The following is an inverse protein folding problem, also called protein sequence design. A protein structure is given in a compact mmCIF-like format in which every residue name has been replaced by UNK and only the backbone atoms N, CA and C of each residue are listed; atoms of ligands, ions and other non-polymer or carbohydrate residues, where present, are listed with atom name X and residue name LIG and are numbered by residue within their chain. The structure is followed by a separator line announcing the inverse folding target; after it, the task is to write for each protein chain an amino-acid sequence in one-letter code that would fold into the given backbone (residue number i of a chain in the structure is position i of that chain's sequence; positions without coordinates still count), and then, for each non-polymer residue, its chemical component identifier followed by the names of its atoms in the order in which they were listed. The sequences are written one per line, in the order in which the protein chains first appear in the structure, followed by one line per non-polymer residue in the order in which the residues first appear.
data_IF_816954770340
#
_entry.id   IF_816954770340
#
_cell.length_a   1.000
_cell.length_b   1.000
_cell.length_c   1.000
_cell.angle_alpha   90.00
_cell.angle_beta   90.00
_cell.angle_gamma   90.00
#
_symmetry.space_group_name_H-M   'P 1'
#
loop_
_entity.id
_entity.type
_entity.pdbx_description
1 polymer ?
#
# COMPACT_ATOMS: atom_id res chain seq x y z
N UNK A 1 21.27 58.11 -89.84
CA UNK A 1 21.75 56.61 -89.48
C UNK A 1 21.88 56.69 -87.83
N UNK A 2 22.36 57.72 -87.41
CA UNK A 2 21.96 58.19 -85.94
C UNK A 2 21.10 57.75 -85.22
N UNK A 3 19.66 57.83 -85.78
CA UNK A 3 17.94 58.08 -85.15
C UNK A 3 17.65 56.82 -85.50
N UNK A 4 18.43 55.92 -86.01
CA UNK A 4 18.08 54.41 -86.10
C UNK A 4 18.74 53.83 -85.56
N UNK A 5 19.99 53.66 -84.72
CA UNK A 5 21.03 53.63 -83.79
C UNK A 5 20.15 53.97 -82.66
N UNK A 6 20.06 54.57 -82.27
CA UNK A 6 19.23 55.66 -80.92
C UNK A 6 17.67 54.03 -80.60
N UNK A 7 17.13 54.25 -81.87
CA UNK A 7 16.00 53.21 -82.00
C UNK A 7 16.36 51.83 -81.21
N UNK A 8 17.22 51.45 -81.97
CA UNK A 8 17.70 49.58 -81.92
C UNK A 8 18.73 49.46 -80.05
N UNK A 9 19.04 51.15 -79.71
CA UNK A 9 19.38 50.66 -78.26
C UNK A 9 18.64 50.82 -77.28
N UNK A 10 17.38 51.75 -77.58
CA UNK A 10 16.55 52.15 -76.57
C UNK A 10 15.43 50.64 -76.80
N UNK A 11 14.99 50.09 -78.25
CA UNK A 11 14.71 48.94 -77.88
C UNK A 11 14.74 47.86 -77.14
N UNK A 12 16.31 47.28 -77.20
CA UNK A 12 16.98 46.40 -76.58
C UNK A 12 17.70 46.44 -75.19
N UNK A 13 17.98 48.28 -74.45
CA UNK A 13 17.69 48.52 -73.56
C UNK A 13 16.39 48.27 -72.65
N UNK A 14 14.87 48.20 -73.40
CA UNK A 14 13.78 47.94 -73.00
C UNK A 14 13.10 46.78 -72.62
N UNK A 15 13.90 45.90 -73.53
CA UNK A 15 13.75 44.34 -73.77
C UNK A 15 14.76 43.53 -72.24
N UNK A 16 15.76 43.92 -72.43
CA UNK A 16 17.02 43.65 -71.30
C UNK A 16 16.17 44.21 -69.91
N UNK A 17 16.01 45.33 -69.70
CA UNK A 17 14.94 45.49 -68.06
C UNK A 17 13.55 44.60 -68.33
N UNK A 18 12.69 44.31 -69.18
CA UNK A 18 11.62 43.45 -68.95
C UNK A 18 12.47 42.17 -68.51
N UNK A 19 13.27 41.52 -69.23
CA UNK A 19 13.40 40.49 -68.75
C UNK A 19 13.89 40.30 -67.51
N UNK A 20 15.00 41.55 -67.22
CA UNK A 20 15.41 41.45 -66.01
C UNK A 20 14.38 41.82 -64.32
N UNK A 21 13.54 42.38 -64.90
CA UNK A 21 12.54 42.90 -63.83
C UNK A 21 11.59 41.37 -63.43
N UNK A 22 11.50 40.83 -64.87
CA UNK A 22 10.22 39.44 -64.62
C UNK A 22 11.49 38.48 -63.84
N UNK A 23 12.98 38.22 -64.24
CA UNK A 23 13.90 37.77 -63.32
C UNK A 23 13.99 37.88 -61.84
N UNK A 24 13.76 39.15 -61.42
CA UNK A 24 13.48 39.65 -59.72
C UNK A 24 11.94 39.57 -59.39
N UNK A 25 11.11 39.72 -60.42
CA UNK A 25 9.55 39.19 -59.78
C UNK A 25 9.49 37.72 -59.24
N UNK A 26 10.29 36.96 -60.08
CA UNK A 26 10.08 35.60 -59.87
C UNK A 26 11.29 35.16 -58.92
N UNK A 27 11.90 35.39 -58.84
CA UNK A 27 12.49 35.58 -57.37
C UNK A 27 12.58 36.13 -55.76
N UNK A 28 11.25 37.29 -56.24
CA UNK A 28 10.64 37.72 -54.85
C UNK A 28 9.75 36.85 -54.39
N UNK A 29 8.74 36.01 -55.49
CA UNK A 29 8.30 35.18 -55.29
C UNK A 29 7.88 34.10 -55.02
N UNK A 30 9.37 33.27 -55.53
CA UNK A 30 10.29 32.07 -54.43
C UNK A 30 10.49 32.60 -53.11
N UNK A 31 11.32 33.64 -53.02
CA UNK A 31 11.21 33.59 -51.71
C UNK A 31 10.47 34.49 -50.44
N UNK A 32 9.47 35.12 -51.20
CA UNK A 32 8.09 35.11 -50.35
C UNK A 32 7.16 33.34 -49.92
N UNK A 33 7.91 32.92 -51.06
CA UNK A 33 6.87 31.11 -50.35
C UNK A 33 7.38 30.50 -49.84
N UNK A 34 8.79 30.87 -49.79
CA UNK A 34 9.80 29.96 -48.49
C UNK A 34 9.73 30.69 -47.18
N UNK A 35 9.87 32.06 -47.43
CA UNK A 35 9.53 32.11 -46.59
C UNK A 35 7.84 32.18 -45.69
N UNK A 36 6.83 31.89 -46.25
CA UNK A 36 5.95 32.19 -45.67
C UNK A 36 5.68 30.11 -45.57
N UNK A 37 6.32 29.18 -46.01
CA UNK A 37 6.76 27.79 -45.76
C UNK A 37 7.35 27.56 -44.36
N UNK A 38 8.78 28.56 -44.54
CA UNK A 38 9.21 28.22 -43.37
C UNK A 38 8.91 28.97 -41.94
N UNK A 39 7.78 30.26 -41.93
CA UNK A 39 6.63 30.44 -41.09
C UNK A 39 5.61 29.32 -40.37
N UNK A 40 5.20 29.13 -41.74
CA UNK A 40 4.35 27.43 -41.29
C UNK A 40 5.24 26.29 -40.45
N UNK A 41 6.37 25.82 -41.28
CA UNK A 41 7.05 25.17 -40.01
C UNK A 41 7.65 25.68 -38.82
N UNK A 42 8.06 27.26 -38.59
CA UNK A 42 8.16 27.21 -37.50
C UNK A 42 7.08 27.39 -36.49
N UNK A 43 5.98 27.58 -36.89
CA UNK A 43 4.17 27.79 -36.03
C UNK A 43 4.11 26.47 -35.65
N UNK A 44 4.43 25.32 -36.54
CA UNK A 44 3.59 24.11 -35.86
C UNK A 44 4.92 23.26 -35.22
N UNK A 45 6.48 23.86 -35.32
CA UNK A 45 7.08 23.44 -34.61
C UNK A 45 7.00 24.38 -33.36
N UNK A 46 6.75 25.56 -32.66
CA UNK A 46 6.40 25.40 -31.74
C UNK A 46 5.26 25.39 -31.04
N UNK A 47 4.19 24.77 -31.61
CA UNK A 47 2.74 24.52 -31.34
C UNK A 47 2.90 23.00 -30.98
N UNK A 48 3.85 22.12 -31.60
CA UNK A 48 3.99 20.51 -30.81
C UNK A 48 4.98 20.38 -29.79
N UNK A 49 5.92 22.10 -29.63
CA UNK A 49 6.75 21.87 -28.19
C UNK A 49 5.72 22.14 -27.54
N UNK A 50 5.24 23.15 -27.47
CA UNK A 50 3.99 23.64 -26.41
C UNK A 50 3.19 22.90 -25.97
N UNK A 51 2.60 21.98 -27.15
CA UNK A 51 1.54 20.31 -26.84
C UNK A 51 2.89 19.89 -26.03
N UNK A 52 4.31 19.07 -26.21
CA UNK A 52 4.96 18.55 -25.61
C UNK A 52 5.08 18.71 -23.96
N UNK A 53 5.60 19.79 -23.98
CA UNK A 53 5.86 20.58 -22.56
C UNK A 53 4.82 20.37 -21.76
N UNK A 54 3.69 20.72 -22.11
CA UNK A 54 2.66 20.13 -21.82
C UNK A 54 1.82 18.72 -21.76
N UNK A 55 1.72 18.10 -22.22
CA UNK A 55 2.12 16.63 -21.89
C UNK A 55 3.20 16.01 -20.81
N UNK A 56 4.24 16.77 -20.78
CA UNK A 56 5.34 16.33 -19.75
C UNK A 56 4.51 17.19 -18.15
N UNK A 57 4.25 18.20 -18.43
CA UNK A 57 3.89 18.38 -17.56
C UNK A 57 2.81 17.39 -16.58
N UNK A 58 1.79 17.21 -17.37
CA UNK A 58 0.67 16.66 -16.86
C UNK A 58 1.60 14.86 -16.75
N UNK A 59 2.20 14.63 -17.41
CA UNK A 59 2.92 12.90 -16.79
C UNK A 59 3.65 13.00 -15.68
N UNK A 60 4.22 14.36 -15.12
CA UNK A 60 4.95 14.91 -14.14
C UNK A 60 4.58 15.01 -12.62
N UNK A 61 2.94 15.52 -12.51
CA UNK A 61 2.19 15.45 -11.98
C UNK A 61 1.38 14.03 -11.64
N UNK A 62 1.08 13.30 -12.46
CA UNK A 62 0.39 12.25 -12.27
C UNK A 62 1.56 11.34 -11.74
N UNK A 63 3.24 11.59 -11.92
CA UNK A 63 3.98 10.72 -11.33
C UNK A 63 3.82 10.99 -9.99
N UNK A 64 3.84 12.11 -9.72
CA UNK A 64 4.16 12.72 -7.96
C UNK A 64 2.55 11.89 -7.70
N UNK A 65 1.83 11.88 -7.96
CA UNK A 65 0.26 11.65 -7.35
C UNK A 65 0.59 10.02 -7.31
N UNK A 66 0.92 9.72 -8.02
CA UNK A 66 1.23 8.11 -7.88
C UNK A 66 2.58 7.25 -7.28
N UNK A 67 2.98 8.44 -6.79
CA UNK A 67 4.05 8.25 -5.91
C UNK A 67 3.46 8.50 -4.35
N UNK A 68 2.84 9.64 -4.31
CA UNK A 68 1.95 9.82 -2.92
C UNK A 68 1.24 8.55 -2.67
N UNK A 69 0.36 8.28 -3.46
CA UNK A 69 -0.53 7.02 -3.40
C UNK A 69 0.45 5.91 -2.83
N UNK A 70 1.77 5.36 -3.91
CA UNK A 70 2.12 4.44 -2.94
C UNK A 70 2.52 4.32 -1.81
N UNK A 71 2.91 5.62 -1.61
CA UNK A 71 3.73 5.84 0.31
C UNK A 71 2.39 5.65 1.10
N UNK A 72 1.32 6.61 0.49
CA UNK A 72 -0.08 6.41 1.28
C UNK A 72 -0.13 4.62 1.50
N UNK A 73 0.14 3.56 0.60
CA UNK A 73 -0.73 2.36 0.86
C UNK A 73 0.44 1.68 1.43
N UNK A 74 1.81 2.10 1.52
CA UNK A 74 2.97 1.33 2.10
C UNK A 74 2.77 1.56 3.49
N UNK A 75 2.20 2.65 3.87
CA UNK A 75 1.95 3.54 5.72
C UNK A 75 0.38 2.67 5.62
N UNK A 76 -0.31 2.03 4.84
CA UNK A 76 -1.68 1.61 5.73
C UNK A 76 -1.42 0.42 5.34
N UNK A 77 -0.20 -0.32 4.83
CA UNK A 77 0.02 -1.67 4.70
C UNK A 77 0.69 -2.36 5.94
N UNK A 78 1.80 -1.73 6.14
CA UNK A 78 2.66 -1.23 7.69
C UNK A 78 1.28 -1.26 8.64
N UNK A 79 0.44 -0.09 9.12
CA UNK A 79 -0.59 -0.17 9.67
C UNK A 79 -1.47 -1.48 9.86
N UNK A 80 -1.78 -1.98 8.72
CA UNK A 80 -2.45 -2.92 9.02
C UNK A 80 -2.10 -4.32 9.13
N UNK A 81 -0.34 -4.14 8.77
CA UNK A 81 0.59 -5.51 9.61
C UNK A 81 0.85 -5.42 10.82
N UNK A 82 0.67 -4.52 11.75
CA UNK A 82 0.97 -4.15 13.22
C UNK A 82 -1.00 -4.53 13.79
N UNK A 83 -2.02 -3.70 13.39
CA UNK A 83 -3.13 -4.44 14.22
C UNK A 83 -3.28 -5.54 13.83
N UNK A 84 -3.04 -6.12 12.93
CA UNK A 84 -3.22 -8.09 12.93
C UNK A 84 -2.23 -8.52 13.93
N UNK A 85 -0.85 -8.21 13.77
CA UNK A 85 -0.10 -8.72 14.48
C UNK A 85 -0.56 -9.02 16.67
N UNK A 86 -1.03 -7.15 16.73
CA UNK A 86 -1.62 -7.10 17.59
C UNK A 86 -3.09 -7.58 18.11
N UNK A 87 -3.98 -8.07 16.92
CA UNK A 87 -5.12 -8.98 17.13
C UNK A 87 -4.36 -10.38 17.37
N UNK A 88 -3.27 -11.36 16.68
CA UNK A 88 -2.77 -12.16 16.89
C UNK A 88 -2.35 -12.44 18.46
N UNK A 89 -1.45 -11.73 19.15
CA UNK A 89 -1.25 -11.15 19.93
C UNK A 89 -2.48 -11.66 21.31
N UNK A 90 -3.22 -10.76 21.01
CA UNK A 90 -4.75 -10.76 21.79
C UNK A 90 -5.33 -12.39 22.16
N UNK A 91 -5.42 -12.55 20.51
CA UNK A 91 -6.27 -13.61 20.46
C UNK A 91 -5.50 -15.25 21.08
N UNK A 92 -4.48 -14.82 21.18
CA UNK A 92 -3.26 -15.99 22.02
C UNK A 92 -3.05 -15.85 23.22
N UNK A 93 -3.45 -14.66 23.48
CA UNK A 93 -2.98 -14.58 25.00
C UNK A 93 -4.90 -14.36 25.86
N UNK A 94 -5.88 -14.49 25.16
CA UNK A 94 -7.47 -15.16 25.32
C UNK A 94 -7.43 -16.69 25.31
N UNK A 95 -6.89 -17.32 24.54
CA UNK A 95 -6.82 -18.89 24.13
C UNK A 95 -5.74 -19.31 25.48
N UNK A 96 -4.84 -18.63 25.72
CA UNK A 96 -4.07 -19.38 27.18
C UNK A 96 -4.70 -18.80 28.31
N UNK A 97 -5.28 -17.84 28.74
CA UNK A 97 -6.09 -17.28 29.63
C UNK A 97 -7.39 -18.32 29.61
N UNK A 98 -8.01 -18.79 29.03
CA UNK A 98 -9.58 -19.00 28.72
C UNK A 98 -9.25 -21.00 29.14
N UNK A 99 -7.94 -21.56 28.27
CA UNK A 99 -7.18 -22.85 28.30
C UNK A 99 -6.75 -22.86 30.02
N UNK A 100 -5.99 -21.73 31.09
CA UNK A 100 -6.17 -22.12 32.06
C UNK A 100 -7.21 -21.95 33.35
N UNK A 101 -7.85 -21.14 32.61
CA UNK A 101 -9.10 -20.84 33.18
C UNK A 101 -10.34 -22.24 33.63
N UNK A 102 -10.38 -22.77 32.25
CA UNK A 102 -10.70 -24.69 32.13
C UNK A 102 -10.17 -24.94 32.67
N UNK A 103 -8.70 -25.29 32.99
CA UNK A 103 -8.27 -26.02 33.93
C UNK A 103 -7.98 -26.42 35.56
N UNK A 104 -8.45 -25.18 35.91
CA UNK A 104 -8.61 -24.70 36.80
C UNK A 104 -10.07 -24.90 37.70
N UNK A 105 -11.24 -24.95 36.62
CA UNK A 105 -12.67 -25.07 36.94
C UNK A 105 -12.36 -26.57 37.09
N UNK A 106 -12.13 -27.27 36.20
CA UNK A 106 -12.09 -28.73 36.09
C UNK A 106 -11.18 -29.34 37.06
N UNK A 107 -10.37 -28.74 37.94
CA UNK A 107 -9.71 -29.44 38.73
C UNK A 107 -10.24 -28.81 40.48
N UNK A 108 -10.55 -27.35 40.47
CA UNK A 108 -11.68 -27.07 41.41
C UNK A 108 -12.82 -27.94 41.39
N UNK A 109 -13.38 -28.96 40.22
CA UNK A 109 -14.78 -29.55 40.35
C UNK A 109 -14.27 -30.90 40.75
N UNK A 110 -13.19 -31.68 40.39
CA UNK A 110 -12.95 -32.86 41.00
C UNK A 110 -12.26 -32.94 42.45
N UNK A 111 -11.79 -31.34 43.01
CA UNK A 111 -11.62 -31.50 44.59
C UNK A 111 -12.80 -31.16 45.71
N UNK A 112 -13.49 -30.27 44.96
CA UNK A 112 -14.71 -30.48 45.30
C UNK A 112 -15.77 -32.08 45.66
N UNK A 113 -15.93 -32.65 44.37
CA UNK A 113 -16.52 -34.18 44.22
C UNK A 113 -15.91 -34.87 45.58
N UNK A 114 -14.23 -34.52 45.20
CA UNK A 114 -13.46 -35.71 45.94
C UNK A 114 -13.80 -35.23 47.55
N UNK A 115 -14.07 -34.28 48.11
CA UNK A 115 -14.33 -33.48 49.38
C UNK A 115 -15.78 -34.39 49.49
N UNK A 116 -16.75 -34.16 48.86
CA UNK A 116 -18.35 -34.57 49.05
C UNK A 116 -17.86 -36.12 49.21
N UNK A 117 -17.55 -36.59 48.62
CA UNK A 117 -17.30 -38.26 48.70
C UNK A 117 -16.80 -39.05 50.21
N UNK A 118 -15.62 -37.63 50.55
CA UNK A 118 -14.78 -37.97 51.40
C UNK A 118 -15.79 -37.74 52.99
N UNK A 119 -16.67 -36.92 53.04
CA UNK A 119 -17.47 -36.56 53.87
C UNK A 119 -18.46 -37.63 53.51
N UNK A 120 -18.72 -37.72 52.61
CA UNK A 120 -20.07 -39.74 52.97
C UNK A 120 -19.25 -40.33 53.59
N UNK A 121 -17.81 -40.79 53.21
CA UNK A 121 -17.51 -42.11 53.97
C UNK A 121 -17.02 -41.75 55.51
N UNK A 122 -16.89 -40.71 55.82
CA UNK A 122 -16.71 -40.27 57.07
C UNK A 122 -17.96 -40.20 58.17
N UNK A 123 -19.01 -40.22 57.79
CA UNK A 123 -20.41 -40.13 57.72
C UNK A 123 -20.88 -41.81 57.96
N UNK A 124 -20.48 -42.79 57.32
CA UNK A 124 -21.03 -44.45 57.22
C UNK A 124 -19.12 -45.00 57.69
N UNK A 125 -18.33 -44.11 58.29
CA UNK A 125 -17.04 -44.56 59.25
C UNK A 125 -17.07 -46.09 59.45
N UNK A 126 -18.00 -46.77 60.43
CA UNK A 126 -18.01 -47.82 60.80
C UNK A 126 -17.38 -48.87 60.00
N UNK A 127 -18.20 -48.62 58.81
CA UNK A 127 -18.56 -49.59 57.25
C UNK A 127 -17.25 -49.68 57.03
N UNK A 128 -16.13 -48.42 56.72
CA UNK A 128 -14.89 -48.80 56.08
C UNK A 128 -13.80 -49.09 57.38
N UNK A 129 -12.40 -49.73 56.28
CA UNK A 129 -11.44 -49.88 56.99
C UNK A 129 -10.52 -48.32 56.78
N UNK A 130 -10.02 -48.18 58.02
CA UNK A 130 -9.10 -47.13 58.46
C UNK A 130 -8.11 -46.80 57.88
N UNK A 131 -7.57 -47.94 57.20
CA UNK A 131 -6.59 -47.67 56.26
C UNK A 131 -6.61 -47.15 54.69
N UNK A 132 -7.96 -47.83 53.99
CA UNK A 132 -8.72 -47.31 52.82
C UNK A 132 -9.16 -45.84 52.90
N UNK A 133 -9.93 -44.98 54.21
CA UNK A 133 -9.87 -44.03 54.34
C UNK A 133 -8.97 -42.75 54.79
N UNK A 134 -8.11 -43.14 55.14
CA UNK A 134 -6.71 -42.64 54.68
C UNK A 134 -5.77 -42.51 53.50
N UNK A 135 -5.86 -43.57 53.04
CA UNK A 135 -5.83 -43.52 51.64
C UNK A 135 -6.71 -42.57 50.59
N UNK A 136 -7.54 -42.51 50.77
CA UNK A 136 -8.89 -41.76 49.90
C UNK A 136 -8.38 -40.33 50.21
N UNK A 137 -8.31 -39.95 51.68
CA UNK A 137 -7.90 -38.36 52.05
C UNK A 137 -6.54 -37.79 51.51
N UNK A 138 -5.83 -38.91 51.50
CA UNK A 138 -4.90 -38.30 50.62
C UNK A 138 -5.08 -37.94 49.08
N UNK A 139 -5.54 -39.02 48.24
CA UNK A 139 -6.08 -38.86 47.12
C UNK A 139 -6.72 -37.33 46.95
N UNK A 140 -8.06 -37.53 47.94
CA UNK A 140 -8.54 -35.95 47.95
C UNK A 140 -7.60 -34.88 48.08
N UNK A 141 -6.73 -34.44 48.72
CA UNK A 141 -5.76 -33.60 48.95
C UNK A 141 -5.02 -33.49 47.95
N UNK A 142 -4.18 -34.68 47.10
CA UNK A 142 -3.99 -33.98 45.78
C UNK A 142 -4.42 -33.86 44.72
N UNK A 143 -6.23 -34.51 44.53
CA UNK A 143 -6.54 -33.27 43.76
C UNK A 143 -6.84 -31.99 43.97
N UNK A 144 -7.33 -31.78 45.55
CA UNK A 144 -7.22 -29.91 45.39
C UNK A 144 -5.85 -29.46 45.43
N UNK A 145 -4.59 -30.13 45.34
CA UNK A 145 -3.03 -29.37 45.81
C UNK A 145 -3.10 -28.66 44.19
N UNK A 146 -3.76 -30.10 43.14
CA UNK A 146 -3.47 -29.75 41.75
C UNK A 146 -4.71 -28.58 41.37
N UNK A 147 -5.26 -28.35 41.91
CA UNK A 147 -6.12 -27.43 41.69
C UNK A 147 -5.54 -26.26 41.91
N UNK A 148 -4.92 -26.28 43.62
CA UNK A 148 -4.52 -24.62 43.98
C UNK A 148 -3.11 -24.19 42.90
N UNK A 149 -2.79 -25.17 42.68
CA UNK A 149 -1.26 -25.06 41.23
C UNK A 149 -2.02 -25.03 40.05
N UNK A 150 -2.85 -25.47 39.69
CA UNK A 150 -3.60 -24.51 38.30
C UNK A 150 -4.13 -23.32 38.80
N UNK A 151 -4.50 -22.91 40.04
CA UNK A 151 -5.23 -21.40 39.86
C UNK A 151 -3.60 -20.53 39.79
N UNK A 152 -3.14 -20.85 40.86
CA UNK A 152 -1.46 -20.21 40.38
C UNK A 152 -0.99 -19.84 39.51
N UNK A 153 -1.42 -21.24 38.25
CA UNK A 153 -0.38 -20.79 36.92
C UNK A 153 -1.64 -20.04 36.19
N UNK A 154 -2.68 -20.14 36.47
CA UNK A 154 -3.77 -18.62 35.59
C UNK A 154 -3.25 -17.90 36.25
N UNK A 155 -2.87 -17.19 37.60
CA UNK A 155 -2.00 -15.91 38.24
C UNK A 155 -1.24 -15.41 37.21
N UNK A 156 -0.55 -16.18 37.60
CA UNK A 156 1.26 -16.04 37.05
C UNK A 156 0.83 -15.42 35.27
N UNK A 157 -0.35 -15.96 34.65
CA UNK A 157 -0.57 -15.58 33.17
C UNK A 157 -0.98 -14.38 33.24
N UNK A 158 -2.06 -14.33 34.30
CA UNK A 158 -2.93 -12.77 33.98
C UNK A 158 -2.06 -11.60 34.79
N UNK A 159 -0.81 -12.12 35.21
CA UNK A 159 0.44 -11.23 35.91
C UNK A 159 1.07 -10.41 34.89
N UNK A 160 1.02 -10.80 33.71
CA UNK A 160 1.98 -11.02 32.74
C UNK A 160 1.71 -10.33 31.84
#
# INVERSE_FOLDING_TARGET
MLLAVVLVVTLAAGAYLAVLARAWSARADELDATAADLGRQLAQTQADLDQRTSELGTVQTQLQTAQDRLVELADEKAQTGDDREAQRQLAAYQARVSEAAGAVASALQECVRGQEQLIGYLKDQERYDPASLAGFEGDVTSLCDQAETANADLQRELDR
#
